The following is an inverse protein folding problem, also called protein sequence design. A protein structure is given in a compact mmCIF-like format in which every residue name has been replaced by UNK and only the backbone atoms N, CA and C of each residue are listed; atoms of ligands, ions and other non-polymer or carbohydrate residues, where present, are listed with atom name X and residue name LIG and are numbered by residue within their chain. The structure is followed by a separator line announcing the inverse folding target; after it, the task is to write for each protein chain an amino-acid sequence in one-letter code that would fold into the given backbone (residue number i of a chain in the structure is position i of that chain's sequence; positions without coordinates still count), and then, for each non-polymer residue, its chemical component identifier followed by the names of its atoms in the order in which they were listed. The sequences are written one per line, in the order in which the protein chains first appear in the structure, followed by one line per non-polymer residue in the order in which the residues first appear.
data_IF_229679599917
#
_entry.id   IF_229679599917
#
_cell.length_a   1.000
_cell.length_b   1.000
_cell.length_c   1.000
_cell.angle_alpha   90.00
_cell.angle_beta   90.00
_cell.angle_gamma   90.00
#
_symmetry.space_group_name_H-M   'P 1'
#
loop_
_entity.id
_entity.type
_entity.pdbx_description
1 polymer ?
#
# COMPACT_ATOMS: atom_id res chain seq x y z
N UNK A 1 4.95 -15.24 28.68
CA UNK A 1 3.88 -14.97 27.58
C UNK A 1 3.79 -14.35 27.86
N UNK A 2 4.45 -13.22 27.09
CA UNK A 2 3.99 -11.99 26.44
C UNK A 2 3.83 -11.00 25.43
N UNK A 3 4.71 -12.16 24.28
CA UNK A 3 5.02 -11.53 23.31
C UNK A 3 3.95 -11.78 22.19
N UNK A 4 3.00 -12.32 22.18
CA UNK A 4 2.29 -12.41 20.90
C UNK A 4 0.99 -11.13 20.97
N UNK A 5 0.68 -11.00 22.00
CA UNK A 5 -0.01 -9.38 22.17
C UNK A 5 0.24 -8.37 21.47
N UNK A 6 2.19 -8.22 21.52
CA UNK A 6 2.92 -6.73 20.96
C UNK A 6 3.07 -6.93 19.23
N UNK A 7 3.13 -8.52 18.78
CA UNK A 7 2.96 -8.46 17.38
C UNK A 7 1.93 -8.73 16.57
N UNK A 8 0.55 -8.75 17.48
CA UNK A 8 -0.81 -8.70 16.86
C UNK A 8 -0.75 -7.58 16.96
N UNK A 9 -0.79 -6.25 17.65
CA UNK A 9 -1.11 -5.12 17.39
C UNK A 9 -0.45 -4.42 16.48
N UNK A 10 1.20 -4.72 16.64
CA UNK A 10 1.88 -4.00 15.51
C UNK A 10 1.41 -4.15 14.36
N UNK A 11 0.90 -5.83 13.78
CA UNK A 11 0.08 -5.94 12.25
C UNK A 11 -0.90 -5.06 12.15
N UNK A 12 -1.65 -5.16 13.38
CA UNK A 12 -3.00 -4.45 13.21
C UNK A 12 -3.26 -3.00 13.10
N UNK A 13 -2.05 -2.05 13.86
CA UNK A 13 -1.78 -0.68 13.52
C UNK A 13 -1.00 -0.45 12.05
N UNK A 14 -0.18 -1.55 11.79
CA UNK A 14 0.72 -1.53 9.90
C UNK A 14 -0.88 -1.43 9.05
N UNK A 15 -1.25 -2.49 9.05
CA UNK A 15 -3.02 -2.64 8.54
C UNK A 15 -3.85 -1.45 8.53
N UNK A 16 -4.06 -0.97 9.71
CA UNK A 16 -4.43 0.68 9.51
C UNK A 16 -4.23 1.86 9.26
N UNK A 17 -2.52 1.60 9.61
CA UNK A 17 -2.04 2.80 8.59
C UNK A 17 -2.04 2.94 7.29
N UNK A 18 -1.90 1.16 6.73
CA UNK A 18 -1.40 1.26 5.43
C UNK A 18 -2.95 1.53 4.65
N UNK A 19 -4.36 0.91 4.65
CA UNK A 19 -5.51 1.06 4.51
C UNK A 19 -5.54 2.71 4.53
N UNK A 20 -5.66 3.65 5.70
CA UNK A 20 -6.00 4.56 5.69
C UNK A 20 -4.90 5.46 4.37
N UNK A 21 -3.78 5.47 4.33
CA UNK A 21 -3.03 5.75 3.22
C UNK A 21 -3.67 5.25 1.95
N UNK A 22 -4.01 4.30 1.68
CA UNK A 22 -4.52 3.85 0.20
C UNK A 22 -5.61 3.96 -0.05
N UNK A 23 -6.58 4.50 1.16
CA UNK A 23 -7.74 4.81 1.17
C UNK A 23 -7.98 6.50 0.30
N UNK A 24 -7.71 7.23 1.09
CA UNK A 24 -7.39 8.78 0.54
C UNK A 24 -6.84 9.23 -0.60
N UNK A 25 -5.88 8.71 -1.42
CA UNK A 25 -5.57 8.47 -2.56
C UNK A 25 -6.30 7.95 -3.88
N UNK A 26 -6.78 6.62 -3.08
CA UNK A 26 -7.96 5.92 -4.45
C UNK A 26 -9.29 6.60 -4.07
N UNK A 27 -9.76 7.05 -3.21
CA UNK A 27 -11.27 7.96 -2.48
C UNK A 27 -11.11 8.70 -3.49
N UNK A 28 -9.89 9.88 -4.03
CA UNK A 28 -9.98 11.29 -4.47
C UNK A 28 -9.68 10.60 -6.46
N UNK A 29 -9.11 9.22 -6.37
CA UNK A 29 -9.23 9.00 -7.69
C UNK A 29 -10.10 8.62 -8.38
N UNK A 30 -11.36 8.13 -7.60
CA UNK A 30 -11.78 7.68 -7.93
C UNK A 30 -13.11 9.05 -8.00
N UNK A 31 -13.16 9.70 -7.13
CA UNK A 31 -14.23 11.21 -7.19
C UNK A 31 -13.64 11.97 -8.38
N UNK A 32 -12.21 12.17 -9.12
CA UNK A 32 -12.13 12.70 -10.25
C UNK A 32 -12.72 11.55 -11.21
N UNK A 33 -12.47 9.96 -11.24
CA UNK A 33 -12.78 9.43 -12.11
C UNK A 33 -14.71 9.49 -12.88
N UNK A 34 -15.06 9.67 -11.24
CA UNK A 34 -17.05 9.69 -11.53
C UNK A 34 -17.27 11.00 -11.94
N UNK A 35 -16.15 11.95 -12.08
CA UNK A 35 -16.13 13.31 -12.07
C UNK A 35 -17.33 13.86 -10.89
N UNK A 36 -17.04 13.98 -9.82
CA UNK A 36 -17.76 14.51 -8.38
C UNK A 36 -17.21 15.70 -8.69
N UNK A 37 -18.63 16.87 -8.50
CA UNK A 37 -18.45 18.66 -8.22
C UNK A 37 -17.71 18.49 -7.33
N UNK A 38 -17.72 18.42 -6.13
CA UNK A 38 -17.69 18.45 -4.68
C UNK A 38 -15.75 18.12 -4.99
N UNK A 39 -15.49 17.22 -5.49
CA UNK A 39 -13.77 16.89 -5.86
C UNK A 39 -12.91 17.69 -5.40
N UNK A 40 -12.90 19.07 -6.02
CA UNK A 40 -12.24 20.08 -5.75
C UNK A 40 -12.07 20.28 -4.23
N UNK A 41 -13.33 20.18 -3.49
CA UNK A 41 -12.93 20.35 -1.67
C UNK A 41 -12.16 19.47 -1.17
N UNK A 42 -12.39 18.43 -1.64
CA UNK A 42 -12.04 17.52 -0.68
C UNK A 42 -10.34 16.75 -1.52
N UNK A 43 -10.29 16.92 -2.40
CA UNK A 43 -8.97 16.17 -2.56
C UNK A 43 -7.67 16.30 -2.31
N UNK A 44 -7.39 17.64 -2.01
CA UNK A 44 -5.93 18.13 -1.15
C UNK A 44 -6.32 16.87 0.24
N UNK A 45 -7.02 16.93 1.00
CA UNK A 45 -7.64 16.72 2.40
C UNK A 45 -7.16 14.55 1.94
N UNK A 46 -7.98 14.49 1.06
CA UNK A 46 -7.83 13.34 0.80
C UNK A 46 -6.73 12.28 0.40
N UNK A 47 -5.65 13.62 -0.43
CA UNK A 47 -4.31 12.62 -0.89
C UNK A 47 -3.48 12.72 0.16
N UNK A 48 -3.69 13.64 1.58
CA UNK A 48 -2.70 14.22 2.28
C UNK A 48 -2.90 13.25 3.68
N UNK A 49 -3.69 11.84 3.25
CA UNK A 49 -3.63 10.82 4.07
C UNK A 49 -2.29 9.98 3.45
N UNK A 50 -1.90 9.77 2.20
CA UNK A 50 -0.28 9.30 1.36
C UNK A 50 0.81 9.43 2.71
N UNK A 51 0.92 10.53 3.14
CA UNK A 51 1.89 10.93 3.91
C UNK A 51 2.07 9.85 5.07
N UNK A 52 0.73 9.13 5.01
CA UNK A 52 1.02 8.08 6.14
C UNK A 52 1.85 6.77 5.85
N UNK A 53 1.51 6.52 3.96
CA UNK A 53 2.06 5.58 3.52
C UNK A 53 4.15 5.19 3.84
N UNK A 54 4.97 6.05 4.41
CA UNK A 54 6.19 6.08 4.85
C UNK A 54 5.99 5.35 6.27
N UNK A 55 5.20 5.70 6.72
CA UNK A 55 4.73 5.05 7.94
C UNK A 55 4.29 3.58 8.12
N UNK A 56 3.22 3.23 7.43
CA UNK A 56 3.59 1.89 7.06
C UNK A 56 4.54 1.18 6.24
N UNK A 57 4.96 1.92 5.50
CA UNK A 57 6.56 0.99 4.67
C UNK A 57 7.20 1.04 6.24
N UNK A 58 7.73 1.42 6.74
CA UNK A 58 8.71 1.49 8.36
C UNK A 58 8.08 0.51 8.82
N UNK A 59 6.84 -0.01 9.27
CA UNK A 59 6.22 -0.79 10.17
C UNK A 59 6.09 -2.24 9.46
N UNK A 60 6.35 -1.98 7.82
CA UNK A 60 6.27 -3.43 7.21
C UNK A 60 7.68 -3.88 7.84
N UNK A 61 8.27 -2.99 7.47
CA UNK A 61 10.08 -3.11 7.43
C UNK A 61 10.09 -4.08 8.76
N UNK A 62 9.54 -3.61 9.82
CA UNK A 62 9.66 -3.97 11.11
C UNK A 62 9.04 -5.64 11.24
N UNK A 63 7.99 -5.35 10.82
CA UNK A 63 6.96 -7.02 10.84
C UNK A 63 7.75 -7.81 9.89
N UNK A 64 8.47 -7.64 8.63
CA UNK A 64 9.15 -8.43 7.61
C UNK A 64 10.30 -8.72 8.83
N UNK A 65 11.01 -8.01 9.63
CA UNK A 65 12.25 -7.99 10.08
C UNK A 65 11.63 -9.48 11.68
N UNK A 66 10.29 -9.18 11.70
CA UNK A 66 9.76 -10.18 13.03
C UNK A 66 9.86 -11.55 12.41
N UNK A 67 9.79 -12.06 10.57
CA UNK A 67 9.64 -13.37 10.21
C UNK A 67 8.65 -14.54 11.29
N UNK A 68 9.30 -14.61 11.72
CA UNK A 68 8.34 -16.40 12.88
C UNK A 68 7.65 -15.46 14.13
N UNK A 69 7.68 -14.75 14.31
CA UNK A 69 6.77 -13.78 15.06
C UNK A 69 5.32 -13.34 14.68
N UNK A 70 5.62 -13.18 13.05
CA UNK A 70 4.44 -12.31 12.33
C UNK A 70 3.78 -13.46 11.58
N UNK A 71 4.36 -14.80 11.04
CA UNK A 71 4.29 -15.30 9.98
C UNK A 71 4.41 -16.24 10.66
N UNK A 72 2.94 -17.33 11.12
CA UNK A 72 3.21 -18.33 11.94
C UNK A 72 3.91 -19.61 11.36
N UNK A 73 3.16 -19.69 9.72
CA UNK A 73 4.31 -21.02 8.91
C UNK A 73 5.30 -20.61 8.50
N UNK A 74 5.74 -19.95 8.81
CA UNK A 74 7.15 -19.80 8.71
C UNK A 74 8.14 -20.24 10.43
N UNK A 75 7.42 -20.41 10.90
CA UNK A 75 7.99 -21.22 12.31
C UNK A 75 7.64 -22.94 12.05
N UNK A 76 6.50 -22.68 11.56
CA UNK A 76 5.96 -24.56 11.42
C UNK A 76 6.82 -24.96 10.47
N UNK A 77 7.76 -24.32 9.27
CA UNK A 77 8.81 -25.02 8.33
C UNK A 77 9.38 -24.76 8.75
N UNK A 78 10.38 -23.79 9.96
CA UNK A 78 11.90 -24.42 10.45
C UNK A 78 11.51 -25.38 11.59
N UNK A 79 10.44 -25.76 12.32
CA UNK A 79 10.79 -26.55 13.13
C UNK A 79 10.20 -28.12 12.72
N UNK A 80 10.80 -28.43 11.47
CA UNK A 80 10.84 -29.54 11.10
C UNK A 80 9.62 -30.55 11.24
N UNK A 81 8.51 -30.10 11.80
CA UNK A 81 7.13 -30.83 12.10
C UNK A 81 6.60 -31.23 10.50
N UNK A 82 7.01 -31.03 9.43
CA UNK A 82 6.55 -31.09 8.00
C UNK A 82 7.81 -31.82 7.62
N UNK A 83 7.66 -33.06 7.57
CA UNK A 83 8.86 -33.72 6.25
C UNK A 83 7.49 -34.17 5.06
N UNK A 84 6.75 -33.49 4.59
CA UNK A 84 5.93 -34.11 3.60
C UNK A 84 5.19 -32.69 2.84
N UNK A 85 5.43 -31.24 3.71
CA UNK A 85 4.20 -30.18 3.06
C UNK A 85 5.22 -29.12 2.05
N UNK A 86 5.01 -29.60 0.80
CA UNK A 86 6.44 -28.71 -0.05
C UNK A 86 5.40 -27.09 0.16
N UNK A 87 6.04 -26.59 0.49
CA UNK A 87 5.57 -24.82 0.74
C UNK A 87 5.47 -24.32 -0.56
N UNK A 88 4.71 -24.06 -1.42
CA UNK A 88 4.35 -23.33 -2.81
C UNK A 88 5.03 -22.29 -2.80
N UNK A 89 6.35 -22.30 -4.02
CA UNK A 89 7.23 -20.78 -3.99
C UNK A 89 6.59 -19.72 -4.14
N UNK A 90 4.98 -19.79 -3.59
CA UNK A 90 4.38 -18.60 -3.23
C UNK A 90 4.47 -18.24 -1.40
N UNK A 91 5.04 -19.44 -0.88
CA UNK A 91 4.65 -19.01 0.66
C UNK A 91 6.43 -18.97 0.55
N UNK A 92 7.15 -18.79 -0.10
CA UNK A 92 9.21 -18.87 0.05
C UNK A 92 9.04 -17.54 0.80
N UNK A 93 10.15 -17.58 2.23
CA UNK A 93 10.09 -15.62 2.46
C UNK A 93 10.86 -15.14 1.86
N UNK A 94 11.54 -15.23 1.19
CA UNK A 94 12.52 -14.47 0.08
C UNK A 94 11.46 -14.26 -0.49
N UNK A 95 10.82 -14.42 -0.99
CA UNK A 95 10.00 -14.23 -2.42
C UNK A 95 9.12 -13.80 -1.73
N UNK A 96 8.57 -13.34 -0.38
CA UNK A 96 7.40 -12.69 0.34
C UNK A 96 8.02 -11.30 0.24
N UNK A 97 9.32 -11.49 0.79
CA UNK A 97 10.33 -10.44 1.14
C UNK A 97 10.09 -9.13 -0.14
N UNK A 98 10.40 -9.86 -0.88
CA UNK A 98 10.77 -8.98 -2.29
C UNK A 98 9.42 -8.80 -2.84
N UNK A 99 8.51 -9.55 -2.78
CA UNK A 99 7.37 -8.59 -3.51
C UNK A 99 6.46 -7.49 -2.43
N UNK A 100 6.48 -7.91 -1.43
CA UNK A 100 6.14 -6.85 -0.14
C UNK A 100 6.72 -5.35 -0.63
N UNK A 101 8.17 -5.31 -0.68
CA UNK A 101 8.92 -4.17 -1.13
C UNK A 101 8.40 -3.46 -2.32
N UNK A 102 8.66 -4.15 -3.49
CA UNK A 102 8.69 -3.72 -4.69
C UNK A 102 7.03 -3.66 -4.83
N UNK A 103 6.58 -4.03 -4.27
CA UNK A 103 4.73 -3.31 -4.01
C UNK A 103 4.57 -2.05 -3.13
N UNK A 104 5.61 -2.13 -2.37
CA UNK A 104 4.91 -1.00 -1.74
C UNK A 104 5.97 0.37 -2.77
N UNK A 105 6.87 -0.03 -3.26
CA UNK A 105 7.72 1.10 -4.19
C UNK A 105 6.80 1.02 -5.56
N UNK A 106 6.07 0.48 -5.58
CA UNK A 106 5.59 0.77 -7.35
C UNK A 106 3.86 1.63 -6.54
N UNK A 107 3.63 1.14 -5.58
CA UNK A 107 2.46 2.25 -5.45
C UNK A 107 3.13 3.33 -4.64
N UNK A 108 3.96 3.43 -4.20
CA UNK A 108 4.49 4.67 -3.51
C UNK A 108 4.48 5.81 -4.92
N UNK A 109 5.62 5.38 -5.97
CA UNK A 109 5.81 6.17 -6.83
C UNK A 109 4.03 6.39 -7.73
N UNK A 110 3.20 5.25 -7.60
CA UNK A 110 1.95 5.64 -8.39
C UNK A 110 1.15 7.31 -7.45
N UNK A 111 1.39 6.75 -6.16
CA UNK A 111 0.98 8.26 -5.34
C UNK A 111 1.48 9.32 -5.63
N UNK A 112 2.78 9.62 -5.80
CA UNK A 112 3.61 10.78 -5.99
C UNK A 112 3.24 11.06 -7.43
N UNK A 113 3.21 10.17 -8.21
CA UNK A 113 2.64 10.87 -9.16
C UNK A 113 1.36 11.56 -9.67
N UNK A 114 0.26 11.03 -8.95
CA UNK A 114 -0.93 11.18 -8.62
C UNK A 114 -1.13 12.41 -8.05
N UNK A 115 -0.11 12.48 -6.83
CA UNK A 115 -0.32 13.71 -6.31
C UNK A 115 0.46 15.28 -6.91
N UNK A 116 1.38 14.66 -7.61
CA UNK A 116 2.07 15.46 -8.67
C UNK A 116 1.18 16.07 -9.51
N UNK A 117 0.89 15.17 -10.27
CA UNK A 117 -0.34 15.59 -11.74
C UNK A 117 -1.70 16.00 -11.51
N UNK A 118 -2.41 15.91 -10.17
CA UNK A 118 -3.48 16.32 -9.25
C UNK A 118 -2.64 18.09 -9.44
N UNK A 119 -1.59 18.46 -8.64
CA UNK A 119 -1.14 19.60 -8.69
C UNK A 119 -1.10 20.56 -9.47
N UNK A 120 -0.55 19.56 -10.62
CA UNK A 120 -0.34 20.58 -11.86
C UNK A 120 -1.50 20.83 -12.52
N UNK A 121 -2.47 20.08 -12.61
CA UNK A 121 -3.80 20.40 -13.05
C UNK A 121 -4.67 21.11 -12.86
N UNK A 122 -4.22 21.67 -11.60
CA UNK A 122 -4.96 22.99 -10.92
C UNK A 122 -3.79 24.10 -11.92
N UNK A 123 -2.31 24.03 -12.10
CA UNK A 123 -2.16 25.19 -11.95
C UNK A 123 -1.60 25.26 -13.69
N UNK A 124 -2.04 23.96 -14.13
CA UNK A 124 -1.70 24.42 -15.85
C UNK A 124 -2.38 23.44 -16.42
N UNK A 125 -3.41 24.18 -17.14
CA UNK A 125 -4.33 24.03 -18.31
C UNK A 125 -3.68 23.26 -19.37
N UNK A 126 -2.62 22.63 -19.86
CA UNK A 126 -2.23 22.16 -20.52
C UNK A 126 -3.01 20.79 -20.69
N UNK A 127 -3.71 20.34 -22.21
CA UNK A 127 -4.24 18.79 -22.19
C UNK A 127 -3.33 17.36 -22.07
N UNK A 128 -2.35 17.93 -22.32
CA UNK A 128 -1.03 16.61 -22.05
C UNK A 128 -1.13 16.00 -20.73
N UNK A 129 -1.07 17.37 -19.73
CA UNK A 129 -0.87 17.15 -18.51
C UNK A 129 -2.68 16.38 -17.74
N UNK A 130 -3.43 16.95 -18.62
CA UNK A 130 -5.01 16.37 -17.97
C UNK A 130 -5.09 14.99 -18.28
N UNK A 131 -4.80 14.94 -20.14
CA UNK A 131 -4.26 13.22 -20.24
C UNK A 131 -3.79 12.17 -19.11
N UNK A 132 -2.52 12.94 -18.92
CA UNK A 132 -1.54 12.21 -18.05
C UNK A 132 -2.43 11.68 -16.47
N UNK A 133 -2.80 12.76 -15.69
CA UNK A 133 -3.38 12.80 -14.74
C UNK A 133 -5.10 11.78 -15.19
N UNK A 134 -5.63 11.39 -15.99
CA UNK A 134 -6.57 10.84 -16.09
C UNK A 134 -6.22 9.28 -16.50
N UNK A 135 -4.57 9.09 -17.35
CA UNK A 135 -4.36 7.88 -17.33
C UNK A 135 -3.64 7.00 -15.85
N UNK A 136 -3.19 8.14 -14.95
CA UNK A 136 -2.69 7.88 -13.40
C UNK A 136 -3.98 7.13 -12.54
N UNK A 137 -4.33 7.86 -12.70
CA UNK A 137 -5.99 8.04 -12.08
C UNK A 137 -6.98 6.76 -12.30
N UNK A 138 -6.58 6.07 -13.81
CA UNK A 138 -7.11 5.10 -13.96
C UNK A 138 -6.81 3.56 -13.36
N UNK A 139 -5.20 3.93 -12.93
CA UNK A 139 -4.44 2.59 -12.90
C UNK A 139 -4.69 2.72 -11.03
N UNK A 140 -4.71 4.11 -10.57
CA UNK A 140 -4.70 3.58 -9.19
C UNK A 140 -5.80 2.75 -8.22
N UNK A 141 -7.26 2.57 -8.84
CA UNK A 141 -8.07 1.56 -8.37
C UNK A 141 -7.77 0.11 -8.49
N UNK A 142 -6.87 -0.13 -9.44
CA UNK A 142 -6.49 -1.80 -9.62
C UNK A 142 -5.37 -2.05 -8.61
N UNK A 143 -4.53 -0.89 -7.30
CA UNK A 143 -3.62 -1.18 -6.36
C UNK A 143 -4.10 -1.96 -5.42
N UNK A 144 -5.59 -1.74 -5.44
CA UNK A 144 -6.23 -2.45 -4.25
C UNK A 144 -7.03 -4.20 -4.77
N UNK A 145 -6.71 -4.23 -5.85
CA UNK A 145 -6.85 -6.02 -6.36
C UNK A 145 -5.31 -6.62 -6.90
N UNK A 146 -4.47 -5.67 -6.63
CA UNK A 146 -3.26 -6.76 -6.64
C UNK A 146 -2.76 -7.27 -5.27
#
# INVERSE_FOLDING_TARGET
MENFGSWSVLTTNFIIVLYLALAGVTFASILHLANGKWRFQVRYFAVSTAALFPLAFVLLLVLLGGGEHTFPWLAQAHDGQDDGVHLSGWLDYSFLVVREIVGFVIVAVLFGLFIKYQHLTAVSDDPVVHRRFRNIALLIPFVYVL
#
